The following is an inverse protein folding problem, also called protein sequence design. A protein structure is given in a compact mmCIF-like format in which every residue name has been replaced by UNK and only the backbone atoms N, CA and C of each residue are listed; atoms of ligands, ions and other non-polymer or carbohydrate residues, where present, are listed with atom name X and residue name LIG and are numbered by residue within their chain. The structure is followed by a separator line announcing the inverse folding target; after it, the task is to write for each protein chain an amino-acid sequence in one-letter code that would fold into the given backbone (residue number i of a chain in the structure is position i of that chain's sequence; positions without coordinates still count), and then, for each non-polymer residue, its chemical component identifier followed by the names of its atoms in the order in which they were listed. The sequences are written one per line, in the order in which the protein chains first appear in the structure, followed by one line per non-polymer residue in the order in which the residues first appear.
data_IF_862315994248
#
_entry.id   IF_862315994248
#
_cell.length_a   1.000
_cell.length_b   1.000
_cell.length_c   1.000
_cell.angle_alpha   90.00
_cell.angle_beta   90.00
_cell.angle_gamma   90.00
#
_symmetry.space_group_name_H-M   'P 1'
#
loop_
_entity.id
_entity.type
_entity.pdbx_description
1 polymer ?
#
# COMPACT_ATOMS: atom_id res chain seq x y z
N UNK A 1 -80.33 20.04 -8.71
CA UNK A 1 -80.05 18.35 -8.39
C UNK A 1 -79.63 18.54 -6.77
N UNK A 2 -80.26 18.50 -5.98
CA UNK A 2 -80.15 18.53 -4.62
C UNK A 2 -79.12 16.92 -4.24
N UNK A 3 -77.86 17.00 -3.85
CA UNK A 3 -77.53 15.84 -2.89
C UNK A 3 -77.89 15.55 -2.11
N UNK A 4 -78.52 13.71 -2.19
CA UNK A 4 -79.21 13.51 -1.05
C UNK A 4 -78.49 12.38 -0.49
N UNK A 5 -78.84 12.73 0.92
CA UNK A 5 -78.03 11.96 2.51
C UNK A 5 -77.33 10.76 2.39
N UNK A 6 -78.13 9.88 1.41
CA UNK A 6 -77.73 8.33 1.32
C UNK A 6 -76.47 8.62 0.01
N UNK A 7 -76.06 9.35 -0.69
CA UNK A 7 -75.56 9.99 -2.08
C UNK A 7 -74.18 10.14 -1.20
N UNK A 8 -74.23 11.05 -0.16
CA UNK A 8 -73.33 11.57 0.71
C UNK A 8 -72.49 10.70 1.42
N UNK A 9 -73.11 9.61 2.10
CA UNK A 9 -72.62 8.84 2.74
C UNK A 9 -71.96 7.69 2.06
N UNK A 10 -72.47 7.83 1.02
CA UNK A 10 -72.10 6.59 -0.27
C UNK A 10 -70.79 6.98 -0.99
N UNK A 11 -70.32 8.44 -1.08
CA UNK A 11 -69.23 8.99 -1.21
C UNK A 11 -68.23 8.69 -0.65
N UNK A 12 -68.57 9.24 0.90
CA UNK A 12 -67.74 9.21 2.27
C UNK A 12 -67.43 7.60 2.69
N UNK A 13 -67.89 6.75 2.34
CA UNK A 13 -67.76 5.16 2.01
C UNK A 13 -66.69 4.72 0.81
N UNK A 14 -66.81 5.17 -0.56
CA UNK A 14 -65.95 5.17 -1.09
C UNK A 14 -64.70 5.35 -1.18
N UNK A 15 -64.31 7.04 -0.15
CA UNK A 15 -63.29 7.56 -0.40
C UNK A 15 -62.52 6.81 0.65
N UNK A 16 -63.44 6.72 1.44
CA UNK A 16 -62.54 5.56 2.76
C UNK A 16 -62.09 4.75 2.53
N UNK A 17 -62.64 3.51 1.54
CA UNK A 17 -62.26 2.64 0.84
C UNK A 17 -60.93 2.46 -0.06
N UNK A 18 -60.99 3.60 -0.83
CA UNK A 18 -59.93 4.07 -1.66
C UNK A 18 -58.48 4.67 -1.06
N UNK A 19 -58.24 4.81 0.61
CA UNK A 19 -57.27 5.10 1.06
C UNK A 19 -56.54 4.07 1.47
N UNK A 20 -56.56 2.70 1.60
CA UNK A 20 -55.79 1.56 1.56
C UNK A 20 -55.14 1.24 0.43
N UNK A 21 -55.96 0.91 -0.88
CA UNK A 21 -55.15 0.51 -2.31
C UNK A 21 -54.23 1.98 -2.60
N UNK A 22 -54.64 2.99 -1.79
CA UNK A 22 -53.15 4.16 -2.22
C UNK A 22 -52.33 4.04 -1.53
N UNK A 23 -52.53 3.62 -0.52
CA UNK A 23 -51.59 3.31 0.35
C UNK A 23 -50.46 2.39 0.37
N UNK A 24 -51.03 1.47 0.24
CA UNK A 24 -50.19 0.10 -0.46
C UNK A 24 -49.40 0.27 -1.60
N UNK A 25 -50.19 1.12 -2.96
CA UNK A 25 -49.35 1.76 -3.78
C UNK A 25 -48.31 2.37 -3.69
N UNK A 26 -48.06 3.51 -2.83
CA UNK A 26 -47.46 4.43 -2.16
C UNK A 26 -46.14 3.58 -1.48
N UNK A 27 -46.67 2.14 -0.68
CA UNK A 27 -45.53 1.31 -0.40
C UNK A 27 -44.98 0.42 -0.75
N UNK A 28 -45.72 -0.15 -2.14
CA UNK A 28 -45.10 -0.76 -3.26
C UNK A 28 -43.88 0.48 -4.19
N UNK A 29 -44.13 1.47 -4.62
CA UNK A 29 -43.17 2.26 -4.89
C UNK A 29 -42.20 2.72 -3.87
N UNK A 30 -41.73 2.70 -2.62
CA UNK A 30 -41.20 2.72 -1.55
C UNK A 30 -40.38 1.62 -1.79
N UNK A 31 -40.90 0.46 -1.92
CA UNK A 31 -40.16 -0.81 -1.83
C UNK A 31 -39.64 -1.20 -3.01
N UNK A 32 -40.05 -0.32 -4.27
CA UNK A 32 -39.66 -0.41 -5.39
C UNK A 32 -38.04 0.15 -5.80
N UNK A 33 -38.24 1.41 -5.44
CA UNK A 33 -36.80 2.44 -5.09
C UNK A 33 -35.70 1.92 -4.54
N UNK A 34 -36.28 1.32 -2.73
CA UNK A 34 -35.12 0.32 -2.11
C UNK A 34 -34.80 -0.48 -3.04
N UNK A 35 -35.33 -1.47 -3.28
CA UNK A 35 -35.17 -2.71 -3.97
C UNK A 35 -33.53 -2.25 -4.94
N UNK A 36 -34.56 -1.39 -6.41
CA UNK A 36 -33.81 -0.38 -7.20
C UNK A 36 -31.75 0.01 -6.70
N UNK A 37 -31.74 0.71 -5.60
CA UNK A 37 -30.93 1.34 -5.16
C UNK A 37 -30.26 -0.20 -4.38
N UNK A 38 -31.06 -0.90 -3.37
CA UNK A 38 -30.05 -2.23 -3.22
C UNK A 38 -28.97 -2.31 -4.39
N UNK A 39 -29.72 -3.08 -5.48
CA UNK A 39 -29.48 -3.55 -6.44
C UNK A 39 -28.58 -2.95 -7.40
N UNK A 40 -28.18 -1.45 -7.82
CA UNK A 40 -27.20 -0.61 -8.02
C UNK A 40 -26.09 -0.87 -7.38
N UNK A 41 -26.34 -0.93 -5.78
CA UNK A 41 -25.34 -1.05 -5.00
C UNK A 41 -24.43 -2.84 -5.14
N UNK A 42 -25.23 -3.42 -5.29
CA UNK A 42 -24.68 -4.43 -5.32
C UNK A 42 -24.18 -4.85 -6.74
N UNK A 43 -24.87 -3.82 -8.40
CA UNK A 43 -23.89 -4.08 -9.20
C UNK A 43 -22.73 -3.48 -9.06
N UNK A 44 -22.57 -2.49 -8.39
CA UNK A 44 -21.23 -1.59 -8.56
C UNK A 44 -19.95 -3.01 -8.06
N UNK A 45 -20.72 -3.55 -7.26
CA UNK A 45 -19.54 -4.48 -6.79
C UNK A 45 -19.25 -5.86 -7.64
N UNK A 46 -20.72 -5.91 -8.29
CA UNK A 46 -20.19 -6.98 -9.39
C UNK A 46 -19.41 -6.66 -11.09
N UNK A 47 -20.19 -5.14 -11.28
CA UNK A 47 -19.38 -4.31 -12.42
C UNK A 47 -18.00 -4.32 -12.20
N UNK A 48 -17.09 -4.21 -10.93
CA UNK A 48 -15.46 -3.63 -10.92
C UNK A 48 -15.30 -4.70 -11.43
N UNK A 49 -14.36 -4.21 -12.12
CA UNK A 49 -13.33 -4.65 -13.08
C UNK A 49 -12.32 -5.47 -11.90
N UNK A 50 -12.27 -6.91 -12.33
CA UNK A 50 -11.10 -7.80 -11.22
C UNK A 50 -9.78 -6.86 -11.88
N UNK A 51 -8.93 -7.53 -10.81
CA UNK A 51 -7.24 -7.05 -10.77
C UNK A 51 -7.08 -7.37 -11.75
N UNK A 52 -7.10 -8.85 -11.87
CA UNK A 52 -6.63 -9.92 -12.69
C UNK A 52 -7.21 -9.57 -14.29
N UNK A 53 -6.59 -8.92 -15.38
CA UNK A 53 -7.45 -9.32 -16.28
C UNK A 53 -6.58 -9.83 -17.19
N UNK A 54 -7.27 -10.37 -18.52
CA UNK A 54 -7.09 -11.15 -19.90
C UNK A 54 -5.64 -10.24 -20.53
N UNK A 55 -5.34 -8.96 -19.92
CA UNK A 55 -3.99 -8.35 -20.33
C UNK A 55 -2.85 -8.79 -19.88
N UNK A 56 -3.21 -9.38 -18.52
CA UNK A 56 -1.90 -9.69 -17.57
C UNK A 56 -1.28 -11.41 -17.96
N UNK A 57 -0.83 -11.31 -19.25
CA UNK A 57 -0.52 -12.32 -19.67
C UNK A 57 1.08 -13.03 -19.30
N UNK A 58 1.80 -12.22 -18.70
CA UNK A 58 3.04 -12.50 -18.58
C UNK A 58 3.06 -12.73 -16.50
N UNK A 59 3.68 -13.55 -16.24
CA UNK A 59 4.40 -13.91 -15.04
C UNK A 59 5.34 -13.72 -14.66
N UNK A 60 5.51 -12.47 -13.64
CA UNK A 60 6.54 -11.47 -13.23
C UNK A 60 7.72 -13.07 -12.64
N UNK A 61 8.38 -13.07 -13.70
CA UNK A 61 9.51 -14.38 -13.26
C UNK A 61 10.92 -13.34 -13.32
N UNK A 62 11.81 -13.60 -12.30
CA UNK A 62 13.25 -12.99 -11.31
C UNK A 62 14.04 -13.85 -12.41
N UNK A 63 14.54 -13.37 -13.84
CA UNK A 63 15.19 -14.34 -14.32
C UNK A 63 16.79 -14.13 -13.75
N UNK A 64 17.27 -14.99 -13.29
CA UNK A 64 18.86 -14.95 -13.28
C UNK A 64 19.98 -14.89 -14.77
N UNK A 65 19.49 -13.85 -15.22
CA UNK A 65 20.08 -13.90 -16.65
C UNK A 65 20.86 -12.50 -16.61
N UNK A 66 22.17 -12.80 -16.04
CA UNK A 66 23.15 -11.62 -15.48
C UNK A 66 23.56 -10.63 -17.07
N UNK A 67 22.75 -10.98 -18.41
CA UNK A 67 22.76 -10.17 -19.13
C UNK A 67 21.57 -8.82 -19.67
N UNK A 68 20.42 -9.25 -18.69
CA UNK A 68 19.02 -7.50 -18.89
C UNK A 68 19.78 -7.30 -17.88
N UNK A 69 19.40 -5.75 -18.17
CA UNK A 69 19.28 -4.96 -17.06
C UNK A 69 17.98 -4.97 -16.40
N UNK A 70 18.04 -5.81 -15.33
CA UNK A 70 17.10 -5.80 -13.99
C UNK A 70 16.91 -4.95 -13.39
N UNK A 71 16.22 -3.33 -14.09
CA UNK A 71 16.02 -2.29 -13.38
C UNK A 71 14.70 -1.86 -13.79
N UNK A 72 14.12 -0.90 -12.90
CA UNK A 72 12.92 -0.15 -12.87
C UNK A 72 13.01 1.26 -13.90
N UNK A 73 12.33 1.57 -14.42
CA UNK A 73 12.24 2.52 -15.28
C UNK A 73 10.99 3.20 -15.21
N UNK A 74 10.71 4.59 -14.87
CA UNK A 74 9.90 5.51 -15.22
C UNK A 74 10.20 6.59 -16.46
N UNK A 75 9.31 6.34 -16.96
CA UNK A 75 9.27 7.48 -18.42
C UNK A 75 7.83 8.10 -18.31
N UNK A 76 7.82 9.23 -18.36
CA UNK A 76 6.98 10.46 -18.14
C UNK A 76 5.92 10.22 -17.97
N UNK A 77 6.20 9.21 -15.93
CA UNK A 77 4.93 9.00 -15.40
C UNK A 77 3.87 9.99 -14.80
N UNK A 78 2.89 10.15 -15.15
CA UNK A 78 1.98 11.26 -14.62
C UNK A 78 0.97 10.62 -13.98
N UNK A 79 0.33 10.65 -12.66
CA UNK A 79 -0.52 10.18 -11.84
C UNK A 79 -1.31 11.33 -10.71
N UNK A 80 -2.94 10.95 -11.37
CA UNK A 80 -4.05 11.58 -10.45
C UNK A 80 -5.10 10.57 -9.61
N UNK A 81 -5.57 11.09 -8.91
CA UNK A 81 -6.79 9.94 -7.99
C UNK A 81 -7.98 9.92 -8.32
N UNK A 82 -8.64 11.12 -8.95
CA UNK A 82 -9.83 10.94 -8.97
C UNK A 82 -10.37 11.59 -10.68
N UNK A 83 -9.42 11.19 -11.37
CA UNK A 83 -10.14 10.95 -13.21
C UNK A 83 -9.46 12.83 -13.27
N UNK A 84 -10.04 12.94 -14.56
CA UNK A 84 -9.88 14.01 -15.46
C UNK A 84 -9.12 15.49 -14.79
N UNK A 85 -10.04 15.92 -14.18
CA UNK A 85 -10.39 17.15 -13.28
C UNK A 85 -9.89 17.21 -11.92
N UNK A 86 -8.99 16.12 -11.25
CA UNK A 86 -8.42 16.07 -10.06
C UNK A 86 -7.16 16.88 -10.16
N UNK A 87 -5.73 17.13 -9.65
CA UNK A 87 -4.89 17.45 -10.08
C UNK A 87 -3.69 16.32 -9.72
N UNK A 88 -2.71 16.59 -10.38
CA UNK A 88 -1.85 15.50 -10.07
C UNK A 88 -1.02 15.73 -9.48
N UNK A 89 -0.85 14.45 -8.59
CA UNK A 89 0.05 13.85 -7.86
C UNK A 89 1.57 13.91 -8.10
N UNK A 90 1.29 13.28 -9.16
CA UNK A 90 2.88 12.86 -9.74
C UNK A 90 2.78 13.21 -11.35
N UNK A 91 3.88 13.92 -11.46
CA UNK A 91 3.65 14.90 -13.36
C UNK A 91 5.35 14.84 -13.61
N UNK A 92 5.27 13.63 -14.70
CA UNK A 92 6.53 13.92 -15.74
C UNK A 92 8.14 13.34 -15.16
N UNK A 93 7.49 12.24 -13.69
CA UNK A 93 8.37 11.28 -12.96
C UNK A 93 9.12 10.92 -14.40
N UNK A 94 10.61 10.74 -14.19
CA UNK A 94 11.84 9.94 -14.91
C UNK A 94 12.77 9.91 -13.97
N UNK A 95 13.25 8.45 -13.87
CA UNK A 95 14.15 8.19 -13.22
C UNK A 95 14.62 6.43 -13.39
N UNK A 96 15.37 6.25 -12.82
CA UNK A 96 15.31 4.18 -13.14
C UNK A 96 15.96 4.13 -11.63
N UNK A 97 15.41 3.13 -11.23
CA UNK A 97 15.83 2.59 -9.78
C UNK A 97 16.81 1.21 -10.48
N UNK A 98 17.79 1.24 -10.00
CA UNK A 98 19.42 0.24 -10.99
C UNK A 98 18.84 -0.75 -9.64
N UNK A 99 19.00 -2.18 -10.46
CA UNK A 99 18.98 -3.32 -9.78
C UNK A 99 20.30 -3.38 -8.68
N UNK A 100 20.05 -4.45 -7.41
CA UNK A 100 20.48 -4.64 -6.55
C UNK A 100 21.10 -3.76 -5.45
N UNK A 101 20.50 -2.52 -6.20
CA UNK A 101 20.89 -1.11 -4.75
C UNK A 101 20.06 -0.53 -4.24
N UNK A 102 20.20 0.11 -3.47
CA UNK A 102 19.01 0.94 -2.42
C UNK A 102 18.78 1.95 -2.72
N UNK A 103 17.61 2.67 -3.30
CA UNK A 103 16.83 3.83 -3.56
C UNK A 103 16.22 4.71 -2.33
N UNK A 104 17.13 5.74 -1.82
CA UNK A 104 15.97 6.46 -1.01
C UNK A 104 15.29 7.33 -1.87
N UNK A 105 14.22 7.05 -1.48
CA UNK A 105 12.83 8.14 -1.97
C UNK A 105 12.57 9.47 -0.66
N UNK A 106 12.88 11.06 -1.25
CA UNK A 106 13.06 12.10 0.31
C UNK A 106 11.57 13.20 -0.20
N UNK A 107 11.51 13.89 0.35
CA UNK A 107 10.66 14.77 0.21
C UNK A 107 9.78 15.22 1.39
N UNK A 108 8.65 16.75 1.32
CA UNK A 108 7.92 17.21 2.41
C UNK A 108 6.52 15.87 2.22
N UNK A 109 6.30 15.79 3.70
CA UNK A 109 4.80 15.16 3.54
C UNK A 109 3.82 15.54 2.14
N UNK A 110 2.88 14.89 0.99
CA UNK A 110 2.41 15.28 0.56
C UNK A 110 2.99 15.74 -0.73
N UNK A 111 3.88 15.21 -1.14
CA UNK A 111 5.26 15.56 -2.31
C UNK A 111 4.67 14.33 -3.20
N UNK A 112 4.40 12.98 -2.80
CA UNK A 112 3.89 12.07 -4.23
C UNK A 112 4.63 10.74 -3.46
N UNK A 113 5.20 10.43 -2.61
CA UNK A 113 6.20 9.48 -2.05
C UNK A 113 5.68 8.21 -2.03
N UNK A 114 4.31 8.10 -0.92
CA UNK A 114 3.36 7.09 -0.86
C UNK A 114 2.79 6.43 -2.30
N UNK A 115 2.50 8.02 -3.00
CA UNK A 115 1.84 7.61 -4.50
C UNK A 115 2.71 6.66 -5.44
N UNK A 116 4.05 6.96 -5.44
CA UNK A 116 4.97 6.75 -6.47
C UNK A 116 5.25 5.02 -6.29
N UNK A 117 5.19 4.71 -4.47
CA UNK A 117 5.65 3.08 -4.49
C UNK A 117 4.49 2.49 -4.82
N UNK A 118 2.80 3.19 -4.73
CA UNK A 118 1.52 2.78 -4.75
C UNK A 118 1.86 2.13 -6.28
N UNK A 119 2.13 2.91 -6.96
CA UNK A 119 2.64 2.29 -8.61
C UNK A 119 3.21 1.55 -8.58
N UNK A 120 4.44 1.17 -8.02
CA UNK A 120 5.56 0.27 -8.14
C UNK A 120 5.02 -0.90 -8.16
N UNK A 121 4.22 -0.82 -6.70
CA UNK A 121 3.22 -2.01 -6.26
C UNK A 121 1.88 -2.28 -7.66
N UNK A 122 1.79 -1.48 -8.13
CA UNK A 122 0.42 -1.78 -9.18
C UNK A 122 -0.95 -1.43 -8.38
N UNK A 123 -0.98 -0.80 -7.39
CA UNK A 123 -2.13 -0.74 -6.68
C UNK A 123 -2.57 0.15 -7.57
N UNK A 124 -2.11 1.08 -8.97
CA UNK A 124 -2.41 1.88 -9.41
C UNK A 124 -2.08 2.12 -10.79
N UNK A 125 -2.87 2.20 -11.75
CA UNK A 125 -1.89 2.00 -13.02
C UNK A 125 -1.76 3.91 -13.67
N UNK A 126 -0.06 4.37 -14.00
CA UNK A 126 -0.36 5.46 -14.77
C UNK A 126 -1.70 6.20 -14.94
N UNK A 127 -1.47 7.03 -15.29
CA UNK A 127 -2.67 8.06 -15.55
C UNK A 127 -1.76 8.62 -17.35
N UNK A 128 -0.55 8.64 -17.33
CA UNK A 128 0.27 8.78 -18.39
C UNK A 128 1.19 8.44 -18.58
N UNK A 129 2.41 8.04 -19.48
CA UNK A 129 3.35 7.63 -19.10
C UNK A 129 3.72 6.08 -19.37
N UNK A 130 4.91 5.55 -18.82
CA UNK A 130 4.89 3.97 -18.80
C UNK A 130 5.96 3.37 -17.57
N UNK A 131 5.19 2.35 -16.98
CA UNK A 131 6.78 1.92 -15.89
C UNK A 131 7.25 0.34 -16.22
N UNK A 132 8.43 0.45 -16.17
CA UNK A 132 8.85 -0.87 -16.63
C UNK A 132 9.64 -1.55 -15.85
N UNK A 133 9.10 -2.78 -15.50
CA UNK A 133 9.95 -3.62 -14.60
C UNK A 133 10.74 -4.78 -15.51
N UNK A 134 12.47 -4.55 -15.59
CA UNK A 134 13.29 -5.69 -16.37
C UNK A 134 12.91 -5.38 -17.90
N UNK A 135 12.74 -4.19 -18.38
CA UNK A 135 12.34 -3.68 -19.35
C UNK A 135 11.02 -4.77 -20.13
N UNK A 136 10.02 -5.09 -19.17
CA UNK A 136 8.78 -5.46 -19.32
C UNK A 136 7.26 -4.60 -18.86
N UNK A 137 6.24 -3.45 -19.48
CA UNK A 137 5.27 -2.90 -19.44
C UNK A 137 4.87 -3.52 -17.98
N UNK A 138 4.86 -2.56 -17.26
CA UNK A 138 4.17 -3.36 -15.93
C UNK A 138 2.45 -3.36 -15.93
N UNK A 139 2.14 -2.98 -17.69
CA UNK A 139 0.56 -2.91 -17.78
C UNK A 139 0.36 -4.64 -18.02
N UNK A 140 1.65 -5.45 -18.33
CA UNK A 140 1.48 -6.43 -18.71
C UNK A 140 1.81 -7.50 -18.23
N UNK A 141 2.26 -7.54 -16.93
CA UNK A 141 2.40 -8.23 -15.42
C UNK A 141 1.15 -8.66 -14.75
N UNK A 142 1.24 -9.19 -14.49
CA UNK A 142 0.04 -9.85 -13.27
C UNK A 142 0.82 -9.15 -11.98
N UNK A 143 -0.40 -8.47 -11.51
CA UNK A 143 -0.55 -7.91 -10.23
C UNK A 143 0.05 -8.74 -8.96
N UNK A 144 -1.05 -10.10 -8.63
CA UNK A 144 -0.64 -11.11 -7.84
C UNK A 144 1.12 -11.28 -8.25
N UNK A 145 1.60 -12.03 -9.26
CA UNK A 145 2.75 -11.95 -9.78
C UNK A 145 3.77 -11.46 -9.14
N UNK A 146 3.39 -9.93 -9.65
CA UNK A 146 4.59 -8.83 -9.06
C UNK A 146 4.62 -8.97 -7.68
N UNK A 147 3.59 -9.09 -7.08
CA UNK A 147 3.49 -8.68 -5.64
C UNK A 147 4.09 -10.02 -4.72
N UNK A 148 4.16 -11.00 -5.50
CA UNK A 148 4.61 -12.18 -5.06
C UNK A 148 6.10 -11.91 -4.74
N UNK A 149 6.52 -11.41 -5.80
CA UNK A 149 8.42 -11.03 -5.83
C UNK A 149 8.08 -9.84 -4.92
N UNK A 150 8.00 -9.58 -4.22
CA UNK A 150 7.87 -7.88 -3.14
C UNK A 150 7.77 -8.47 -1.71
N UNK A 151 8.59 -8.02 -1.26
CA UNK A 151 8.59 -7.61 0.37
C UNK A 151 8.18 -6.24 0.37
N UNK A 152 6.89 -6.21 1.45
CA UNK A 152 6.31 -4.55 1.61
C UNK A 152 6.16 -4.08 2.98
N UNK A 153 6.88 -3.54 3.24
CA UNK A 153 6.13 -2.52 4.92
C UNK A 153 5.42 -1.17 4.04
N UNK A 154 4.05 -0.76 4.21
CA UNK A 154 3.61 0.39 4.49
C UNK A 154 3.74 0.75 5.95
N UNK A 155 3.64 2.36 5.29
CA UNK A 155 3.23 2.67 6.68
C UNK A 155 2.23 2.68 7.56
N UNK A 156 0.68 2.71 6.65
CA UNK A 156 -0.43 1.64 7.75
C UNK A 156 -0.23 0.11 7.61
N UNK A 157 0.57 -0.52 7.90
CA UNK A 157 0.83 -1.80 8.00
C UNK A 157 -0.67 -2.24 8.35
N UNK A 158 -0.95 -3.91 8.27
CA UNK A 158 -2.14 -3.89 8.82
C UNK A 158 -1.67 -5.47 9.47
N UNK A 159 -2.15 -5.52 10.92
CA UNK A 159 -2.51 -7.10 11.73
C UNK A 159 -3.69 -8.07 11.49
N UNK A 160 -3.57 -9.35 11.16
CA UNK A 160 -4.47 -10.21 11.07
C UNK A 160 -5.18 -10.49 12.48
N UNK A 161 -6.39 -10.58 12.83
CA UNK A 161 -6.50 -11.51 13.83
C UNK A 161 -6.13 -12.98 13.82
N UNK A 162 -4.94 -13.15 13.94
CA UNK A 162 -4.47 -14.40 14.24
C UNK A 162 -2.95 -14.62 14.77
N UNK A 163 -2.41 -15.93 14.44
CA UNK A 163 -1.16 -16.65 15.68
C UNK A 163 -0.33 -15.45 14.80
N UNK A 164 1.01 -15.04 15.42
CA UNK A 164 1.85 -14.25 15.42
C UNK A 164 2.98 -14.82 14.29
N UNK A 165 3.29 -16.58 14.04
CA UNK A 165 3.61 -16.88 12.64
C UNK A 165 2.26 -16.86 11.74
N UNK A 166 1.14 -16.77 11.32
CA UNK A 166 0.17 -16.73 10.44
C UNK A 166 0.40 -15.24 9.84
N UNK A 167 0.40 -14.35 10.87
CA UNK A 167 1.00 -12.89 10.64
C UNK A 167 2.22 -12.47 9.91
N UNK A 168 3.14 -13.57 10.22
CA UNK A 168 4.41 -13.45 9.37
C UNK A 168 4.64 -14.00 8.35
N UNK A 169 4.33 -15.60 8.07
CA UNK A 169 4.14 -16.39 7.40
C UNK A 169 2.58 -15.85 6.47
N UNK A 170 2.05 -14.65 6.07
CA UNK A 170 1.31 -14.75 5.33
C UNK A 170 0.73 -15.03 4.01
N UNK A 171 0.26 -16.15 3.37
CA UNK A 171 -0.12 -16.57 2.20
C UNK A 171 0.26 -18.47 2.00
N UNK A 172 1.69 -18.56 2.70
CA UNK A 172 1.44 -19.94 3.19
C UNK A 172 1.19 -20.74 3.59
N UNK A 173 0.33 -21.89 2.95
CA UNK A 173 -0.36 -23.11 3.43
C UNK A 173 0.43 -23.52 4.68
N UNK A 174 1.58 -23.66 4.57
CA UNK A 174 2.80 -25.06 5.33
C UNK A 174 3.86 -24.13 5.37
N UNK A 175 4.21 -23.19 7.37
CA UNK A 175 4.64 -22.18 7.21
C UNK A 175 6.65 -23.04 7.15
N UNK A 176 6.93 -22.48 7.17
CA UNK A 176 8.57 -23.12 6.88
C UNK A 176 8.80 -22.50 8.11
N UNK A 177 9.99 -23.01 9.25
CA UNK A 177 9.92 -22.78 10.38
C UNK A 177 11.56 -22.24 10.70
N UNK A 178 12.24 -21.96 9.35
CA UNK A 178 13.56 -21.80 8.97
C UNK A 178 13.56 -20.17 8.48
N UNK A 179 12.45 -20.08 7.78
CA UNK A 179 12.37 -19.04 7.28
C UNK A 179 11.65 -17.86 8.32
N UNK A 180 10.39 -18.46 8.98
CA UNK A 180 10.18 -18.30 10.25
C UNK A 180 11.22 -17.40 10.98
N UNK A 181 11.75 -18.54 12.05
CA UNK A 181 13.28 -18.00 12.58
C UNK A 181 14.06 -16.57 11.83
N UNK A 182 14.51 -16.81 11.09
CA UNK A 182 15.33 -16.28 10.54
C UNK A 182 14.76 -14.58 10.02
N UNK A 183 13.94 -14.91 9.66
CA UNK A 183 12.84 -13.01 9.52
C UNK A 183 12.23 -12.87 10.91
N UNK A 184 12.24 -13.68 11.78
CA UNK A 184 12.02 -12.78 13.58
C UNK A 184 13.58 -12.38 13.90
N UNK A 185 14.66 -13.18 13.30
CA UNK A 185 15.77 -12.51 14.46
C UNK A 185 16.81 -11.47 14.01
N UNK A 186 16.24 -11.45 12.10
CA UNK A 186 16.62 -9.92 11.22
C UNK A 186 15.46 -8.69 12.05
N UNK A 187 14.65 -9.06 12.27
CA UNK A 187 13.23 -8.08 12.30
C UNK A 187 13.16 -7.89 14.25
N UNK A 188 14.35 -8.41 14.85
CA UNK A 188 14.77 -8.02 15.97
C UNK A 188 13.09 -8.68 17.38
N UNK A 189 12.58 -9.65 16.95
CA UNK A 189 11.43 -9.51 17.63
C UNK A 189 11.24 -10.53 18.62
N UNK A 190 12.50 -11.61 17.87
CA UNK A 190 12.36 -13.10 18.85
C UNK A 190 12.55 -12.98 20.88
N UNK A 191 12.87 -11.82 21.37
CA UNK A 191 12.90 -11.81 22.95
C UNK A 191 10.87 -11.18 22.67
N UNK A 192 10.53 -10.73 22.20
CA UNK A 192 9.20 -10.39 22.51
C UNK A 192 8.56 -11.82 22.44
N UNK A 193 8.44 -12.50 21.26
CA UNK A 193 8.10 -13.68 20.81
C UNK A 193 8.41 -14.90 22.12
N UNK A 194 9.20 -15.02 22.98
CA UNK A 194 9.78 -16.00 23.10
C UNK A 194 9.04 -15.72 25.00
N UNK A 195 9.01 -14.57 25.18
CA UNK A 195 7.79 -13.63 25.99
C UNK A 195 6.68 -14.30 26.94
N UNK A 196 6.03 -14.89 25.25
CA UNK A 196 4.46 -14.87 25.31
C UNK A 196 4.59 -16.43 25.84
N UNK A 197 3.35 -16.68 26.87
CA UNK A 197 2.97 -18.11 27.10
C UNK A 197 3.00 -19.27 25.88
N UNK A 198 2.45 -18.51 24.66
CA UNK A 198 2.40 -19.26 23.87
C UNK A 198 2.88 -18.98 22.46
N UNK A 199 4.09 -18.24 22.45
CA UNK A 199 5.19 -17.95 21.55
C UNK A 199 4.76 -17.46 20.33
N UNK A 200 5.11 -18.61 19.13
CA UNK A 200 3.97 -17.99 18.14
C UNK A 200 2.80 -18.29 17.99
N UNK A 201 2.35 -19.04 18.35
CA UNK A 201 0.86 -19.56 18.45
C UNK A 201 0.15 -18.42 19.27
N UNK A 202 0.61 -17.30 19.44
CA UNK A 202 -0.76 -16.44 20.22
C UNK A 202 -0.87 -15.61 19.47
N UNK A 203 -2.24 -15.12 19.75
CA UNK A 203 -2.84 -15.02 19.14
C UNK A 203 -3.25 -12.69 19.50
N UNK A 204 -2.86 -12.33 18.74
CA UNK A 204 -2.29 -10.80 17.94
C UNK A 204 -3.42 -10.03 17.35
N UNK A 205 -3.87 -8.89 17.36
CA UNK A 205 -4.61 -7.91 16.21
C UNK A 205 -6.33 -8.01 17.17
N UNK A 206 -7.12 -7.48 16.99
CA UNK A 206 -8.55 -7.34 16.97
C UNK A 206 -9.01 -7.95 18.09
N UNK A 207 -8.98 -9.42 17.85
CA UNK A 207 -9.20 -10.39 18.40
C UNK A 207 -8.56 -10.99 19.73
N UNK A 208 -7.29 -10.75 19.50
CA UNK A 208 -6.23 -10.86 20.24
C UNK A 208 -5.54 -10.37 21.60
N UNK A 209 -4.29 -10.55 21.37
CA UNK A 209 -3.68 -9.66 22.69
C UNK A 209 -3.46 -8.36 21.84
N UNK A 210 -3.21 -7.55 22.48
CA UNK A 210 -2.88 -6.10 22.18
C UNK A 210 -0.95 -5.99 21.52
N UNK A 211 -0.85 -5.28 21.15
CA UNK A 211 0.81 -5.58 20.53
C UNK A 211 0.97 -3.65 20.61
N UNK A 212 2.29 -3.25 21.01
CA UNK A 212 2.67 -1.86 20.94
C UNK A 212 3.09 -1.69 19.43
N UNK A 213 2.85 -0.51 18.82
CA UNK A 213 3.56 0.56 17.58
C UNK A 213 4.77 -0.34 17.17
N UNK A 214 5.75 -0.87 17.82
CA UNK A 214 6.87 -0.85 17.52
C UNK A 214 7.14 -2.47 17.54
N UNK A 215 6.25 -3.17 18.07
CA UNK A 215 5.81 -4.58 18.02
C UNK A 215 5.34 -4.95 16.89
N UNK A 216 4.48 -4.15 16.94
CA UNK A 216 3.27 -4.44 15.64
C UNK A 216 4.64 -4.09 13.98
N UNK A 217 5.39 -2.93 13.90
CA UNK A 217 6.39 -2.38 12.70
C UNK A 217 7.44 -4.09 12.73
N UNK A 218 7.91 -4.28 13.90
CA UNK A 218 8.59 -5.58 13.95
C UNK A 218 8.33 -6.91 13.19
N UNK A 219 7.22 -6.93 13.34
CA UNK A 219 6.31 -8.16 12.88
C UNK A 219 5.67 -7.79 11.28
N UNK A 220 5.46 -6.73 10.94
CA UNK A 220 5.55 -6.56 9.72
C UNK A 220 6.89 -6.51 8.60
N UNK A 221 8.02 -5.97 8.98
CA UNK A 221 9.15 -6.08 8.91
C UNK A 221 9.04 -7.89 8.74
N UNK A 222 9.13 -8.51 9.94
CA UNK A 222 9.53 -9.82 9.38
C UNK A 222 8.63 -10.82 8.52
N UNK A 223 7.43 -10.38 7.91
CA UNK A 223 6.59 -10.42 7.18
C UNK A 223 7.19 -9.86 5.74
N UNK A 224 7.84 -9.32 5.57
CA UNK A 224 8.66 -8.71 4.54
C UNK A 224 9.93 -9.50 4.24
N UNK A 225 10.36 -10.06 5.02
CA UNK A 225 11.93 -10.58 4.94
C UNK A 225 11.14 -12.03 4.66
N UNK A 226 10.46 -12.81 5.61
CA UNK A 226 10.00 -14.40 5.04
C UNK A 226 9.50 -14.40 4.15
N UNK A 227 9.44 -13.82 3.18
CA UNK A 227 9.39 -14.06 1.57
C UNK A 227 10.38 -14.29 0.57
N UNK A 228 11.44 -13.68 1.33
CA UNK A 228 12.93 -13.83 0.78
C UNK A 228 12.73 -12.98 -0.87
N UNK A 229 12.11 -12.08 -0.86
CA UNK A 229 11.77 -10.91 -1.68
C UNK A 229 13.38 -10.56 -2.70
N UNK A 230 12.88 -10.40 -4.17
CA UNK A 230 14.10 -9.61 -5.21
C UNK A 230 13.79 -7.96 -4.86
N UNK A 231 12.46 -7.64 -4.60
CA UNK A 231 12.46 -6.23 -4.10
C UNK A 231 11.91 -5.89 -3.01
N UNK A 232 12.07 -4.79 -2.58
CA UNK A 232 11.78 -4.59 -0.72
C UNK A 232 11.11 -3.13 -1.18
N UNK A 233 10.03 -2.54 -0.99
CA UNK A 233 9.65 -1.58 -1.01
C UNK A 233 9.33 -1.07 0.96
N UNK A 234 9.95 -0.43 1.39
CA UNK A 234 9.93 0.49 2.45
C UNK A 234 9.16 1.87 2.60
N UNK A 235 7.90 1.66 3.50
CA UNK A 235 7.25 3.14 3.44
C UNK A 235 7.24 3.67 5.15
N UNK A 236 8.43 4.55 5.66
CA UNK A 236 8.38 4.92 6.94
C UNK A 236 8.76 3.65 8.20
N UNK A 237 9.66 2.42 7.37
CA UNK A 237 9.12 0.89 7.85
C UNK A 237 10.05 1.28 9.35
N UNK A 238 10.29 2.08 10.09
CA UNK A 238 11.31 2.59 11.37
C UNK A 238 10.41 3.64 12.15
N UNK A 239 9.57 4.34 11.68
CA UNK A 239 9.40 5.30 12.45
C UNK A 239 9.00 5.36 13.98
N UNK A 240 8.05 3.86 14.21
CA UNK A 240 7.69 3.51 15.05
C UNK A 240 8.47 3.13 16.57
N UNK A 241 9.67 2.61 16.06
CA UNK A 241 11.01 2.14 16.69
C UNK A 241 11.52 3.21 17.90
N UNK A 242 11.82 2.65 18.83
CA UNK A 242 12.99 3.27 19.27
C UNK A 242 14.51 3.08 19.28
N UNK A 243 15.02 4.16 19.69
CA UNK A 243 16.31 4.34 18.82
C UNK A 243 17.28 3.07 19.10
N UNK A 244 17.23 2.19 20.17
CA UNK A 244 17.76 1.16 20.11
C UNK A 244 17.94 0.05 19.60
N UNK A 245 16.44 -0.75 19.08
CA UNK A 245 15.84 -1.24 18.28
C UNK A 245 16.20 -1.00 17.02
N UNK A 246 16.19 0.34 16.56
CA UNK A 246 15.83 0.86 15.07
C UNK A 246 17.39 0.80 14.84
N UNK A 247 18.44 0.56 15.47
CA UNK A 247 19.69 0.27 15.02
C UNK A 247 19.87 -0.67 14.50
N UNK A 248 19.91 -1.66 15.88
CA UNK A 248 19.78 -2.90 15.45
C UNK A 248 18.93 -3.48 13.96
N UNK A 249 17.71 -3.54 14.17
CA UNK A 249 16.92 -3.84 12.93
C UNK A 249 17.93 -3.48 11.43
N UNK A 250 18.04 -1.84 11.61
CA UNK A 250 19.06 -1.05 10.56
C UNK A 250 20.32 -2.06 10.07
N UNK A 251 20.81 -2.71 10.60
CA UNK A 251 22.29 -3.04 10.76
C UNK A 251 21.81 -4.53 10.45
N UNK A 252 20.88 -5.44 10.70
CA UNK A 252 20.10 -6.58 10.19
C UNK A 252 19.64 -6.43 8.70
N UNK A 253 18.72 -5.34 8.59
CA UNK A 253 18.25 -5.04 7.25
C UNK A 253 19.93 -5.16 6.37
N UNK A 254 20.75 -4.22 6.80
CA UNK A 254 21.66 -3.81 5.81
C UNK A 254 22.27 -5.12 4.89
N UNK A 255 22.40 -5.91 5.79
CA UNK A 255 22.76 -7.45 5.61
C UNK A 255 21.85 -7.74 4.61
N UNK A 256 20.57 -8.14 4.77
CA UNK A 256 19.34 -8.81 4.20
C UNK A 256 19.26 -8.44 2.94
N UNK A 257 19.69 -6.84 2.88
CA UNK A 257 19.01 -6.04 0.95
C UNK A 257 20.25 -6.01 0.32
N UNK A 258 21.32 -6.64 0.63
CA UNK A 258 22.97 -7.34 0.09
C UNK A 258 21.78 -8.11 -1.54
N UNK A 259 22.34 -7.31 -2.58
CA UNK A 259 21.80 -8.29 -3.65
C UNK A 259 20.45 -8.22 -4.01
N UNK A 260 19.84 -7.23 -3.42
CA UNK A 260 18.78 -7.20 -3.30
C UNK A 260 17.67 -5.51 -3.74
N UNK A 261 16.69 -5.27 -4.59
CA UNK A 261 16.95 -3.84 -5.00
C UNK A 261 15.66 -3.74 -4.08
N UNK A 262 16.15 -2.25 -3.35
CA UNK A 262 15.28 -1.83 -1.97
C UNK A 262 14.78 -0.67 -3.04
N UNK A 263 13.78 -0.15 -2.07
CA UNK A 263 13.07 1.69 -2.33
C UNK A 263 13.07 1.98 -0.81
N UNK A 264 13.37 2.78 -0.41
CA UNK A 264 12.95 2.87 1.29
C UNK A 264 12.34 4.53 1.16
N UNK A 265 10.88 5.03 1.34
CA UNK A 265 10.83 6.13 1.47
C UNK A 265 10.79 6.63 3.02
N UNK A 266 11.75 7.22 3.11
CA UNK A 266 12.38 7.76 4.26
C UNK A 266 12.55 9.13 5.09
N UNK A 267 12.24 9.25 6.33
CA UNK A 267 12.01 10.51 6.75
C UNK A 267 13.19 10.76 7.99
N UNK A 268 14.11 9.75 8.26
CA UNK A 268 15.07 9.44 9.17
C UNK A 268 17.10 9.97 8.18
N UNK A 269 17.36 10.97 8.33
CA UNK A 269 18.99 10.85 7.54
C UNK A 269 20.04 9.91 7.83
N UNK A 270 19.61 9.05 8.92
CA UNK A 270 20.17 7.36 8.63
C UNK A 270 20.16 6.86 8.17
N UNK A 271 18.62 6.57 7.58
CA UNK A 271 18.48 5.79 6.33
C UNK A 271 19.06 5.91 5.22
N UNK A 272 19.04 7.61 4.90
CA UNK A 272 19.28 8.17 3.34
C UNK A 272 20.57 8.02 3.09
N UNK A 273 21.64 8.57 3.97
CA UNK A 273 22.93 8.30 4.03
C UNK A 273 23.74 7.16 3.40
N UNK A 274 23.14 6.15 3.53
CA UNK A 274 23.69 4.76 3.21
C UNK A 274 23.05 4.45 1.65
N UNK A 275 21.92 5.42 1.45
CA UNK A 275 21.38 4.70 -0.01
C UNK A 275 22.60 4.77 -1.26
N UNK A 276 22.48 3.87 -2.40
CA UNK A 276 23.09 4.10 -3.74
C UNK A 276 22.47 5.66 -4.21
N UNK A 277 21.46 5.27 -4.07
CA UNK A 277 20.43 6.39 -4.75
C UNK A 277 19.77 7.31 -4.14
N UNK A 278 19.63 8.69 -4.17
CA UNK A 278 18.60 9.34 -3.43
C UNK A 278 17.56 10.53 -4.61
N UNK A 279 16.11 9.97 -4.50
CA UNK A 279 15.88 10.86 -5.28
C UNK A 279 14.61 11.63 -4.35
N UNK A 280 14.44 13.06 -5.01
CA UNK A 280 14.19 14.24 -4.21
C UNK A 280 12.67 14.55 -4.80
N UNK A 281 11.55 14.58 -4.22
CA UNK A 281 10.20 14.60 -4.40
C UNK A 281 9.88 16.04 -4.16
N UNK A 282 9.51 17.03 -4.94
CA UNK A 282 8.87 18.23 -4.45
C UNK A 282 7.47 18.45 -5.57
N UNK A 283 6.48 18.84 -4.96
CA UNK A 283 5.19 19.21 -5.50
C UNK A 283 5.05 17.96 -6.51
N UNK A 284 5.27 16.79 -6.52
CA UNK A 284 4.70 15.57 -7.05
C UNK A 284 6.04 15.70 -8.30
N UNK A 285 6.95 16.49 -8.49
CA UNK A 285 7.59 16.02 -9.49
C UNK A 285 9.23 15.80 -8.65
N UNK A 286 10.41 15.54 -9.74
CA UNK A 286 11.86 15.11 -9.34
C UNK A 286 12.66 16.28 -9.04
N UNK A 287 12.92 16.59 -7.98
CA UNK A 287 13.94 17.67 -7.89
C UNK A 287 15.37 17.53 -7.61
N UNK A 288 15.83 16.54 -7.10
CA UNK A 288 17.38 16.28 -7.89
C UNK A 288 16.95 14.15 -7.42
N UNK A 289 18.67 14.36 -8.00
CA UNK A 289 18.73 12.70 -8.33
C UNK A 289 19.91 12.75 -7.87
N UNK A 290 20.53 11.78 -7.07
CA UNK A 290 22.07 11.86 -6.75
C UNK A 290 22.68 10.78 -5.54
N UNK A 291 23.46 10.80 -4.75
CA UNK A 291 24.01 10.41 -3.48
C UNK A 291 24.29 11.27 -2.20
N UNK A 292 24.13 10.95 -1.58
CA UNK A 292 24.26 11.46 -0.16
C UNK A 292 25.47 12.43 -0.70
N UNK A 293 26.38 12.53 -0.86
CA UNK A 293 27.92 13.27 -1.52
C UNK A 293 27.33 14.48 -2.10
N UNK A 294 27.11 13.90 -2.92
CA UNK A 294 27.01 14.82 -4.26
C UNK A 294 25.23 15.81 -4.03
N UNK A 295 24.61 15.44 -3.33
CA UNK A 295 23.30 16.24 -3.12
C UNK A 295 23.62 17.36 -1.71
N UNK A 296 24.37 16.72 -0.76
CA UNK A 296 24.50 17.55 0.22
C UNK A 296 25.87 18.96 -0.57
N UNK A 297 26.66 18.73 -1.54
CA UNK A 297 27.44 19.10 -2.08
C UNK A 297 26.40 20.32 -2.71
N UNK A 298 25.11 20.21 -3.24
CA UNK A 298 24.81 20.98 -4.05
C UNK A 298 24.23 22.00 -3.72
N UNK A 299 23.74 22.05 -2.07
CA UNK A 299 23.31 23.00 -1.31
C UNK A 299 21.66 23.28 -1.98
N UNK A 300 20.94 22.16 -2.23
CA UNK A 300 20.15 22.30 -2.85
C UNK A 300 18.71 21.87 -1.78
N UNK A 301 17.81 21.15 -2.55
CA UNK A 301 16.30 20.74 -1.57
C UNK A 301 16.61 19.98 -0.65
N UNK A 302 17.80 18.92 -1.08
CA UNK A 302 17.76 17.78 -0.22
C UNK A 302 19.00 18.22 0.89
N UNK A 303 20.04 19.39 0.51
CA UNK A 303 20.55 19.86 1.60
C UNK A 303 19.43 20.69 2.87
N UNK A 304 18.76 21.69 2.31
CA UNK A 304 17.87 22.29 3.29
C UNK A 304 17.01 21.12 4.29
N UNK A 305 16.39 20.11 3.35
CA UNK A 305 16.10 18.60 3.91
C UNK A 305 16.75 18.08 5.48
N UNK A 306 17.95 17.99 4.68
CA UNK A 306 18.88 17.23 5.85
C UNK A 306 19.45 18.23 7.00
N UNK A 307 19.55 19.72 6.99
CA UNK A 307 19.73 20.59 7.63
C UNK A 307 18.35 20.95 9.02
N UNK A 308 17.51 21.16 8.30
CA UNK A 308 15.59 20.77 9.05
C UNK A 308 16.23 20.16 9.78
N UNK A 309 16.60 18.36 9.80
CA UNK A 309 16.40 17.42 10.62
C UNK A 309 17.68 17.11 11.32
N UNK A 310 18.50 17.63 11.40
CA UNK A 310 19.83 18.36 12.20
C UNK A 310 19.39 19.02 13.10
N UNK A 311 18.33 20.23 12.77
CA UNK A 311 18.21 21.28 13.33
C UNK A 311 17.40 21.11 14.76
N UNK A 312 16.26 20.01 14.22
CA UNK A 312 15.26 19.72 15.06
C UNK A 312 15.20 17.94 16.13
N UNK A 313 16.45 17.31 15.63
CA UNK A 313 17.07 16.95 16.55
C UNK A 313 18.02 17.04 17.67
N UNK A 314 18.54 18.23 18.26
CA UNK A 314 19.29 18.61 18.88
C UNK A 314 18.31 19.14 19.78
#
# INVERSE_FOLDING_TARGET
DEMTLGMLLSVSYIIGQMNSPVNQLIGFFRSLQDAKLSLERLNEVQNHPTEEQNSHQKTFLITDNSNQNSEIQFKNVSFQYEGPKSPYVLKDINFTIPDGKITAIVGASGSGKTTLMKLLLKFYDPTQGELFFNSENINNISPKSLRENCGVVMQDGFIFSDTIERNIATGDEYINKEKLQNAVQIANIEEFVNSLPLGYNTKIGASGNGISGGQKQRILIARAIYKNPHYIFFDEATSALDAENEKIIHDNLQQFFKGKTVVIIAHRLSTVKNADQIIVLKNGEIAEIGNHQQLVKNKADYFNLVKNQLELGN
#
